data_IF_044280534338
#
_entry.id   IF_044280534338
#
_cell.length_a   1.000
_cell.length_b   1.000
_cell.length_c   1.000
_cell.angle_alpha   90.00
_cell.angle_beta   90.00
_cell.angle_gamma   90.00
#
_symmetry.space_group_name_H-M   'P 1'
#
loop_
_entity.id
_entity.type
_entity.pdbx_description
1 polymer ?
#
# COMPACT_ATOMS: atom_id res chain seq x y z
N UNK A 1 -51.80 9.73 -38.31
CA UNK A 1 -50.57 8.75 -37.51
C UNK A 1 -50.85 9.56 -36.12
N UNK A 2 -50.81 9.53 -35.10
CA UNK A 2 -50.89 10.19 -33.75
C UNK A 2 -48.56 9.98 -33.67
N UNK A 3 -48.20 11.61 -34.47
CA UNK A 3 -46.92 11.90 -33.69
C UNK A 3 -46.51 12.06 -32.69
N UNK A 4 -46.95 12.31 -32.20
CA UNK A 4 -47.36 12.86 -30.53
C UNK A 4 -47.61 12.32 -29.74
N UNK A 5 -47.28 11.94 -28.23
CA UNK A 5 -45.88 13.16 -28.07
C UNK A 5 -44.75 12.31 -28.57
N UNK A 6 -43.81 13.34 -28.47
CA UNK A 6 -42.80 14.08 -29.40
C UNK A 6 -42.19 14.34 -28.35
N UNK A 7 -40.79 14.34 -28.17
CA UNK A 7 -39.80 14.32 -27.09
C UNK A 7 -38.54 15.14 -28.15
N UNK A 8 -38.25 16.92 -27.28
CA UNK A 8 -37.14 17.34 -27.69
C UNK A 8 -36.11 17.39 -26.55
N UNK A 9 -35.14 17.96 -27.16
CA UNK A 9 -33.80 17.98 -25.86
C UNK A 9 -33.00 19.32 -26.34
N UNK A 10 -32.36 19.29 -25.78
CA UNK A 10 -31.39 20.52 -25.80
C UNK A 10 -30.09 20.48 -24.75
N UNK A 11 -29.28 20.91 -25.22
CA UNK A 11 -27.63 20.52 -24.85
C UNK A 11 -26.85 19.99 -25.56
N UNK A 12 -25.96 18.58 -24.83
CA UNK A 12 -25.36 17.76 -25.69
C UNK A 12 -25.40 16.33 -25.38
N UNK A 13 -25.49 15.65 -25.80
CA UNK A 13 -25.75 13.96 -26.13
C UNK A 13 -25.31 13.82 -24.46
N UNK A 14 -25.14 14.62 -23.46
CA UNK A 14 -24.21 13.60 -21.73
C UNK A 14 -25.14 14.39 -21.48
N UNK A 15 -25.07 15.46 -21.30
CA UNK A 15 -25.72 16.90 -20.51
C UNK A 15 -26.67 17.47 -21.51
N UNK A 16 -28.16 17.18 -21.41
CA UNK A 16 -29.22 17.20 -21.94
C UNK A 16 -30.56 17.65 -21.01
N UNK A 17 -31.27 18.57 -21.18
CA UNK A 17 -33.26 18.93 -21.05
C UNK A 17 -33.95 18.30 -22.06
N UNK A 18 -34.77 17.78 -21.63
CA UNK A 18 -35.52 16.90 -22.25
C UNK A 18 -37.52 17.48 -22.02
N UNK A 19 -37.79 17.94 -23.27
CA UNK A 19 -39.38 18.64 -22.57
C UNK A 19 -40.42 17.48 -23.95
N UNK A 20 -41.37 17.04 -23.19
CA UNK A 20 -42.72 16.25 -23.75
C UNK A 20 -43.57 17.31 -24.93
N UNK A 21 -43.60 17.07 -26.33
CA UNK A 21 -44.71 18.22 -26.75
C UNK A 21 -45.79 17.30 -27.33
N UNK A 22 -46.79 17.80 -27.33
CA UNK A 22 -48.13 17.22 -27.77
C UNK A 22 -49.08 17.60 -28.80
N UNK A 23 -48.26 18.57 -29.90
CA UNK A 23 -48.88 19.38 -30.60
C UNK A 23 -47.64 19.80 -31.81
N UNK A 24 -48.33 19.99 -32.59
CA UNK A 24 -47.30 20.38 -33.46
C UNK A 24 -46.75 22.15 -33.73
N UNK A 25 -47.88 22.92 -33.05
CA UNK A 25 -47.72 24.22 -32.88
C UNK A 25 -46.47 24.41 -31.70
N UNK A 26 -46.77 22.84 -30.50
CA UNK A 26 -45.34 23.93 -29.69
C UNK A 26 -44.75 22.85 -29.72
N UNK A 27 -44.32 22.32 -30.95
CA UNK A 27 -43.11 21.53 -31.32
C UNK A 27 -42.21 22.58 -32.49
N UNK A 28 -43.18 23.32 -33.29
CA UNK A 28 -42.42 24.69 -33.69
C UNK A 28 -42.09 25.52 -33.00
N UNK A 29 -42.55 25.90 -32.04
CA UNK A 29 -42.05 26.83 -30.87
C UNK A 29 -40.75 26.47 -30.21
N UNK A 30 -40.78 25.34 -29.78
CA UNK A 30 -39.52 24.65 -29.50
C UNK A 30 -38.23 24.27 -30.61
N UNK A 31 -38.40 24.13 -31.68
CA UNK A 31 -37.61 24.10 -32.82
C UNK A 31 -37.46 24.94 -32.83
N UNK A 32 -37.91 26.73 -33.06
CA UNK A 32 -37.19 27.65 -32.99
C UNK A 32 -36.36 28.06 -31.64
N UNK A 33 -36.90 28.01 -30.30
CA UNK A 33 -36.07 27.96 -28.98
C UNK A 33 -34.82 26.92 -29.27
N UNK A 34 -34.24 26.57 -30.43
CA UNK A 34 -33.20 25.10 -30.11
C UNK A 34 -33.40 24.42 -29.44
N UNK A 35 -34.62 23.47 -29.48
CA UNK A 35 -35.00 22.32 -28.89
C UNK A 35 -35.02 21.47 -30.18
N UNK A 36 -33.96 20.25 -30.24
CA UNK A 36 -33.92 19.43 -31.03
C UNK A 36 -34.09 18.04 -30.86
N UNK A 37 -33.99 16.77 -31.83
CA UNK A 37 -34.59 15.71 -32.09
C UNK A 37 -33.35 15.35 -31.21
N UNK A 38 -33.07 13.79 -30.60
CA UNK A 38 -31.67 13.06 -29.16
C UNK A 38 -30.74 13.88 -30.64
N UNK A 39 -30.86 12.80 -31.92
CA UNK A 39 -29.64 12.56 -32.73
C UNK A 39 -29.05 13.62 -33.14
N UNK A 40 -29.90 14.79 -33.18
CA UNK A 40 -29.72 16.37 -33.66
C UNK A 40 -28.65 17.08 -32.24
N UNK A 41 -28.82 16.31 -31.32
CA UNK A 41 -27.68 17.33 -30.31
C UNK A 41 -26.47 16.96 -30.69
N UNK A 42 -25.85 18.19 -30.18
CA UNK A 42 -24.34 17.56 -31.09
C UNK A 42 -23.82 16.60 -30.06
N UNK A 43 -22.40 15.87 -30.77
CA UNK A 43 -21.88 15.20 -29.72
C UNK A 43 -20.85 16.12 -28.75
N UNK A 44 -20.98 15.42 -27.50
CA UNK A 44 -20.58 15.48 -26.43
C UNK A 44 -18.67 16.05 -26.88
N UNK A 45 -18.10 16.67 -26.99
CA UNK A 45 -16.74 17.63 -27.02
C UNK A 45 -16.55 16.93 -25.70
N UNK A 46 -15.92 15.93 -25.42
CA UNK A 46 -15.91 15.29 -23.67
C UNK A 46 -13.97 16.55 -24.07
N UNK A 47 -13.77 17.58 -23.31
CA UNK A 47 -12.92 18.24 -22.81
C UNK A 47 -12.29 17.71 -22.35
N UNK A 48 -10.70 16.94 -23.02
CA UNK A 48 -9.69 16.89 -22.30
C UNK A 48 -9.92 16.66 -20.51
N UNK A 49 -10.58 15.78 -20.46
CA UNK A 49 -11.32 15.61 -19.53
C UNK A 49 -12.00 15.15 -18.57
N UNK A 50 -12.15 13.65 -19.32
CA UNK A 50 -12.32 12.04 -18.62
C UNK A 50 -11.63 11.28 -19.73
N UNK A 51 -10.38 10.87 -19.10
CA UNK A 51 -9.89 9.90 -20.07
C UNK A 51 -10.42 8.86 -20.22
N UNK A 52 -10.68 9.12 -21.44
CA UNK A 52 -10.45 7.87 -22.84
C UNK A 52 -9.31 6.86 -22.67
N UNK A 53 -10.02 5.60 -22.40
CA UNK A 53 -8.97 4.35 -22.61
C UNK A 53 -8.30 4.31 -24.12
N UNK A 54 -7.58 5.60 -24.34
CA UNK A 54 -7.02 5.88 -25.54
C UNK A 54 -5.18 5.37 -24.95
N UNK A 55 -5.09 4.17 -25.41
CA UNK A 55 -3.78 3.57 -25.55
C UNK A 55 -3.20 3.82 -24.60
N UNK A 56 -3.12 1.96 -23.71
CA UNK A 56 -2.05 1.96 -22.94
C UNK A 56 -1.38 1.88 -22.97
N UNK A 57 0.02 2.60 -23.13
CA UNK A 57 1.09 2.91 -23.70
C UNK A 57 2.22 2.16 -23.55
N UNK A 58 2.46 1.11 -24.55
CA UNK A 58 3.11 -0.55 -24.47
C UNK A 58 4.64 -0.44 -23.81
N UNK A 59 4.64 0.92 -23.73
CA UNK A 59 6.25 0.96 -23.11
C UNK A 59 5.94 1.01 -21.89
N UNK A 60 4.93 1.22 -21.08
CA UNK A 60 4.61 1.02 -19.90
C UNK A 60 4.40 -0.27 -19.10
N UNK A 61 4.17 -1.24 -20.38
CA UNK A 61 4.17 -3.03 -19.95
C UNK A 61 5.72 -3.27 -19.56
N UNK A 62 5.48 -3.94 -18.54
CA UNK A 62 6.96 -4.75 -17.90
C UNK A 62 7.23 -5.95 -18.55
N UNK A 63 7.77 -6.69 -18.96
CA UNK A 63 7.35 -8.33 -19.78
C UNK A 63 7.33 -8.99 -18.69
N UNK A 64 6.84 -10.24 -18.86
CA UNK A 64 6.73 -11.29 -17.58
C UNK A 64 7.89 -11.55 -16.81
N UNK A 65 8.78 -11.89 -18.20
CA UNK A 65 9.78 -12.36 -17.43
C UNK A 65 10.68 -11.14 -16.54
N UNK A 66 10.71 -10.02 -17.10
CA UNK A 66 11.23 -9.21 -15.73
C UNK A 66 10.87 -9.11 -14.65
N UNK A 67 9.46 -9.26 -14.51
CA UNK A 67 8.65 -9.03 -13.12
C UNK A 67 9.09 -10.64 -12.66
N UNK A 68 9.06 -11.74 -13.01
CA UNK A 68 9.35 -12.87 -12.69
C UNK A 68 11.39 -12.94 -12.30
N UNK A 69 11.95 -11.87 -12.81
CA UNK A 69 13.64 -11.59 -12.40
C UNK A 69 13.20 -11.06 -10.78
N UNK A 70 12.60 -10.04 -10.94
CA UNK A 70 12.20 -9.23 -9.88
C UNK A 70 11.72 -9.95 -8.83
N UNK A 71 10.50 -10.36 -9.07
CA UNK A 71 10.28 -11.91 -7.39
C UNK A 71 11.62 -12.44 -7.14
N UNK A 72 11.84 -13.20 -8.10
CA UNK A 72 13.21 -14.13 -7.85
C UNK A 72 14.28 -13.17 -6.86
N UNK A 73 14.49 -11.95 -7.23
CA UNK A 73 15.71 -11.08 -6.85
C UNK A 73 15.29 -10.58 -5.53
N UNK A 74 13.66 -10.39 -5.48
CA UNK A 74 13.10 -9.68 -3.86
C UNK A 74 13.27 -11.03 -3.38
N UNK A 75 13.20 -12.40 -3.23
CA UNK A 75 13.06 -13.57 -3.04
C UNK A 75 14.45 -13.49 -2.11
N UNK A 76 15.58 -13.73 -2.86
CA UNK A 76 17.18 -13.58 -2.48
C UNK A 76 17.62 -12.80 -1.80
N UNK A 77 16.70 -11.41 -1.93
CA UNK A 77 17.55 -9.94 -0.85
C UNK A 77 16.91 -10.28 0.32
N UNK A 78 15.13 -11.26 0.08
CA UNK A 78 14.72 -11.27 1.76
C UNK A 78 15.62 -12.72 2.95
N UNK A 79 16.41 -13.85 1.86
CA UNK A 79 17.20 -14.85 2.52
C UNK A 79 17.97 -13.86 3.24
N UNK A 80 18.69 -13.11 2.12
CA UNK A 80 20.06 -12.97 2.29
C UNK A 80 19.94 -11.75 4.13
N UNK A 81 19.08 -10.74 3.93
CA UNK A 81 18.95 -10.25 4.63
C UNK A 81 18.11 -11.03 5.92
N UNK A 82 17.48 -12.16 5.90
CA UNK A 82 17.12 -13.10 7.19
C UNK A 82 18.47 -13.19 7.58
N UNK A 83 19.60 -14.02 6.76
CA UNK A 83 20.66 -14.82 7.57
C UNK A 83 21.65 -13.66 7.77
N UNK A 84 21.70 -12.25 7.74
CA UNK A 84 22.51 -11.23 7.56
C UNK A 84 22.08 -10.61 9.06
N UNK A 85 20.43 -10.72 9.44
CA UNK A 85 19.88 -10.52 10.18
C UNK A 85 19.94 -11.35 11.69
N UNK A 86 20.29 -12.92 11.36
CA UNK A 86 20.86 -13.77 12.05
C UNK A 86 22.48 -13.71 12.62
N UNK A 87 22.90 -13.25 11.74
CA UNK A 87 24.52 -13.02 11.98
C UNK A 87 24.89 -11.90 12.81
N UNK A 88 24.27 -10.95 12.55
CA UNK A 88 23.84 -9.41 13.44
C UNK A 88 23.72 -9.70 14.96
N UNK A 89 22.53 -11.04 15.17
CA UNK A 89 21.87 -11.08 16.41
C UNK A 89 23.16 -12.20 17.37
N UNK A 90 23.48 -13.14 16.34
CA UNK A 90 24.70 -13.76 17.36
C UNK A 90 25.96 -13.28 17.35
N UNK A 91 26.25 -12.17 16.64
CA UNK A 91 27.69 -11.31 16.72
C UNK A 91 27.28 -10.42 17.97
N UNK A 92 26.41 -9.61 18.35
CA UNK A 92 25.72 -8.88 19.45
C UNK A 92 25.38 -9.40 20.25
N UNK A 93 25.38 -11.06 20.60
CA UNK A 93 25.49 -11.57 21.70
C UNK A 93 26.81 -11.89 22.08
N UNK A 94 27.49 -12.04 21.35
CA UNK A 94 29.18 -12.61 22.00
C UNK A 94 30.03 -11.08 22.00
N UNK A 95 29.70 -10.49 21.34
CA UNK A 95 30.21 -8.83 21.85
C UNK A 95 29.77 -8.81 23.09
N UNK A 96 28.50 -9.02 23.74
CA UNK A 96 27.72 -8.61 24.88
C UNK A 96 28.20 -9.44 25.69
N UNK A 97 28.49 -10.67 25.48
CA UNK A 97 29.04 -11.39 26.38
C UNK A 97 30.60 -11.55 27.02
N UNK A 98 31.50 -11.18 26.08
CA UNK A 98 32.51 -10.53 25.94
C UNK A 98 32.82 -9.37 26.95
N UNK A 99 31.98 -8.13 27.16
CA UNK A 99 31.82 -6.87 27.89
C UNK A 99 31.52 -7.65 29.29
N UNK A 100 30.79 -8.54 29.17
CA UNK A 100 30.07 -9.06 30.71
C UNK A 100 31.18 -10.34 31.35
N UNK A 101 31.92 -10.54 30.62
CA UNK A 101 33.02 -11.36 31.32
C UNK A 101 34.41 -10.55 31.76
N UNK A 102 34.36 -8.86 30.54
CA UNK A 102 35.31 -7.93 31.36
C UNK A 102 34.94 -7.46 33.03
N UNK A 103 33.75 -7.19 32.82
CA UNK A 103 32.89 -7.03 34.48
C UNK A 103 33.21 -8.06 35.76
N UNK A 104 33.50 -7.42 36.99
CA UNK A 104 33.15 -7.91 38.11
C UNK A 104 32.26 -8.61 38.74
N UNK A 105 32.59 -9.88 39.18
CA UNK A 105 31.08 -10.55 39.69
C UNK A 105 29.92 -9.73 40.55
N UNK A 106 30.44 -8.73 41.33
CA UNK A 106 29.46 -8.23 42.13
C UNK A 106 28.50 -7.01 41.36
N UNK A 107 29.19 -6.57 40.00
CA UNK A 107 28.33 -6.00 39.01
C UNK A 107 27.56 -6.83 37.93
N UNK A 108 27.66 -7.92 37.95
CA UNK A 108 26.86 -8.87 37.15
C UNK A 108 25.62 -9.35 38.04
N UNK A 109 25.77 -9.65 39.47
CA UNK A 109 24.90 -10.00 40.62
C UNK A 109 24.10 -8.68 40.91
N UNK A 110 24.82 -7.33 40.43
CA UNK A 110 23.36 -6.39 40.53
C UNK A 110 22.82 -5.86 39.47
N UNK A 111 23.65 -6.33 38.32
CA UNK A 111 22.65 -6.31 37.03
C UNK A 111 21.25 -7.50 37.30
N UNK A 112 21.93 -8.97 37.61
CA UNK A 112 20.85 -9.71 37.88
C UNK A 112 19.95 -9.22 38.88
N UNK A 113 20.08 -8.97 39.91
CA UNK A 113 19.33 -8.13 41.16
C UNK A 113 18.52 -6.93 40.76
N UNK A 114 18.82 -6.00 39.95
CA UNK A 114 18.06 -5.28 38.92
C UNK A 114 16.84 -5.75 38.33
N UNK A 115 17.66 -7.35 37.41
CA UNK A 115 16.47 -7.67 36.57
C UNK A 115 15.31 -8.74 37.33
N UNK A 116 15.33 -8.77 38.84
CA UNK A 116 15.33 -9.78 39.73
C UNK A 116 15.26 -11.59 39.20
N UNK A 117 16.31 -11.53 38.86
CA UNK A 117 16.79 -12.66 38.50
C UNK A 117 17.40 -13.82 39.21
N UNK A 118 16.87 -14.32 39.61
CA UNK A 118 17.73 -15.61 40.99
C UNK A 118 18.96 -16.00 40.63
N UNK A 119 20.24 -16.65 40.77
CA UNK A 119 20.99 -16.95 40.79
C UNK A 119 21.58 -17.59 41.82
N UNK A 120 22.32 -18.71 41.75
CA UNK A 120 22.97 -19.46 42.86
C UNK A 120 23.89 -18.68 43.72
N UNK A 121 24.11 -19.06 44.47
CA UNK A 121 24.32 -17.93 46.06
C UNK A 121 26.31 -17.69 45.90
N UNK A 122 26.74 -19.44 45.02
CA UNK A 122 28.10 -20.04 44.54
C UNK A 122 28.19 -19.49 43.63
N UNK A 123 27.77 -18.88 42.73
CA UNK A 123 27.70 -19.22 40.93
C UNK A 123 28.54 -18.30 40.87
N UNK A 124 29.42 -19.16 39.39
CA UNK A 124 30.60 -18.18 38.88
C UNK A 124 30.62 -17.55 37.92
N UNK A 125 31.78 -16.25 37.78
CA UNK A 125 31.39 -15.00 36.64
C UNK A 125 30.66 -15.70 35.74
N UNK A 126 31.48 -17.03 35.21
CA UNK A 126 30.98 -17.18 33.88
C UNK A 126 29.32 -17.39 33.79
N UNK A 127 28.70 -18.09 35.12
CA UNK A 127 27.66 -18.51 35.18
C UNK A 127 26.58 -17.34 35.28
N UNK A 128 26.86 -16.31 36.13
CA UNK A 128 26.66 -14.94 36.25
C UNK A 128 26.35 -14.22 35.02
N UNK A 129 27.25 -14.44 33.79
CA UNK A 129 27.68 -13.67 32.68
C UNK A 129 26.23 -14.52 32.01
N UNK A 130 26.54 -15.48 31.47
CA UNK A 130 25.27 -16.63 31.12
C UNK A 130 23.78 -15.81 31.06
N UNK A 131 23.56 -16.19 32.34
CA UNK A 131 21.85 -15.09 33.18
C UNK A 131 21.84 -14.22 32.37
N UNK A 132 22.79 -13.30 32.89
CA UNK A 132 22.65 -11.51 32.29
C UNK A 132 22.39 -11.93 30.52
N UNK A 133 22.99 -12.00 29.98
CA UNK A 133 22.41 -12.64 28.31
C UNK A 133 21.29 -13.25 27.99
N UNK A 134 21.58 -14.69 29.07
CA UNK A 134 19.58 -15.15 28.83
C UNK A 134 18.88 -14.54 28.69
N UNK A 135 18.48 -13.39 29.61
CA UNK A 135 17.53 -12.25 30.04
C UNK A 135 17.50 -11.60 29.25
N UNK A 136 18.87 -10.71 28.81
CA UNK A 136 18.72 -9.51 27.62
C UNK A 136 18.27 -9.98 26.35
N UNK A 137 18.96 -11.09 25.78
CA UNK A 137 18.23 -12.09 24.57
C UNK A 137 17.08 -12.54 24.33
N UNK A 138 16.04 -12.20 25.67
CA UNK A 138 14.50 -12.73 25.88
C UNK A 138 13.95 -11.62 25.81
N UNK A 139 14.27 -10.18 26.35
CA UNK A 139 13.70 -9.06 25.96
C UNK A 139 13.98 -8.34 24.82
N UNK A 140 14.59 -8.81 24.43
CA UNK A 140 14.73 -8.41 22.31
C UNK A 140 14.02 -8.68 21.50
N UNK A 141 12.80 -9.83 21.90
CA UNK A 141 11.41 -10.65 21.43
C UNK A 141 10.34 -9.18 21.43
N UNK A 142 10.51 -8.26 22.40
CA UNK A 142 9.44 -7.42 22.60
C UNK A 142 8.72 -6.39 21.54
#
# INVERSE_FOLDING_TARGET
MSQYPKMLYKGDQKNFKHVTVNSASEEAELLEAGWVDYVELPEHEAGIGAGAASSIDKSAFVPVEQFDVLGNENIKLKEELVEALKENQELRKQIRFKELEDKPADELKAILDKAEIKYKANAGKPELAQLVLDHESKDSKG
#
